data_IF_833431501965
#
_entry.id   IF_833431501965
#
_cell.length_a   1.000
_cell.length_b   1.000
_cell.length_c   1.000
_cell.angle_alpha   90.00
_cell.angle_beta   90.00
_cell.angle_gamma   90.00
#
_symmetry.space_group_name_H-M   'P 1'
#
loop_
_entity.id
_entity.type
_entity.pdbx_description
1 polymer ?
#
# COMPACT_ATOMS: atom_id res chain seq x y z
N UNK A 1 -72.50 -47.36 -23.53
CA UNK A 1 -72.02 -47.81 -22.14
C UNK A 1 -70.20 -48.57 -22.38
N UNK A 2 -69.98 -47.41 -22.23
CA UNK A 2 -68.74 -47.87 -21.90
C UNK A 2 -68.27 -48.35 -20.73
N UNK A 3 -68.35 -49.71 -20.32
CA UNK A 3 -67.39 -50.52 -19.35
C UNK A 3 -66.55 -51.37 -19.91
N UNK A 4 -65.20 -50.92 -19.09
CA UNK A 4 -64.09 -51.78 -19.53
C UNK A 4 -63.09 -50.94 -19.79
N UNK A 5 -62.46 -50.42 -18.73
CA UNK A 5 -60.90 -49.90 -18.47
C UNK A 5 -61.01 -49.21 -17.04
N UNK A 6 -61.11 -50.21 -16.06
CA UNK A 6 -60.41 -50.38 -14.81
C UNK A 6 -59.44 -51.02 -14.38
N UNK A 7 -58.25 -51.25 -15.06
CA UNK A 7 -57.47 -52.11 -14.61
C UNK A 7 -56.17 -51.15 -14.11
N UNK A 8 -56.81 -50.96 -12.81
CA UNK A 8 -54.97 -50.54 -12.25
C UNK A 8 -53.85 -51.49 -12.03
N UNK A 9 -52.79 -50.75 -12.81
CA UNK A 9 -51.77 -51.30 -13.17
C UNK A 9 -50.86 -50.59 -12.22
N UNK A 10 -50.63 -50.94 -10.93
CA UNK A 10 -49.69 -50.83 -9.86
C UNK A 10 -48.24 -50.80 -10.82
N UNK A 11 -46.89 -49.92 -10.58
CA UNK A 11 -45.75 -50.18 -10.61
C UNK A 11 -45.14 -51.29 -10.50
N UNK A 12 -45.62 -52.61 -9.19
CA UNK A 12 -44.99 -53.49 -9.07
C UNK A 12 -46.29 -54.83 -9.58
N UNK A 13 -45.78 -55.74 -9.76
CA UNK A 13 -46.63 -57.07 -9.93
C UNK A 13 -47.68 -57.37 -8.37
N UNK A 14 -49.02 -57.29 -8.48
CA UNK A 14 -50.03 -57.37 -7.69
C UNK A 14 -49.82 -56.62 -6.39
N UNK A 15 -49.59 -55.44 -7.01
CA UNK A 15 -49.54 -53.93 -5.86
C UNK A 15 -51.32 -53.37 -5.80
N UNK A 16 -51.65 -53.63 -4.88
CA UNK A 16 -53.10 -53.24 -4.95
C UNK A 16 -53.38 -51.94 -4.74
N UNK A 17 -54.04 -51.10 -5.31
CA UNK A 17 -55.00 -49.75 -5.29
C UNK A 17 -54.35 -48.85 -3.40
N UNK A 18 -54.74 -49.99 -2.78
CA UNK A 18 -54.44 -48.89 -1.03
C UNK A 18 -53.09 -49.28 -0.93
N UNK A 19 -52.38 -50.46 -1.25
CA UNK A 19 -50.60 -50.40 -1.15
C UNK A 19 -49.87 -49.41 -2.03
N UNK A 20 -50.13 -48.60 -3.34
CA UNK A 20 -49.69 -48.04 -4.51
C UNK A 20 -50.24 -46.43 -3.65
N UNK A 21 -51.20 -46.10 -2.72
CA UNK A 21 -51.45 -44.85 -2.20
C UNK A 21 -50.74 -44.57 -1.18
N UNK A 22 -50.64 -45.94 -0.31
CA UNK A 22 -50.07 -45.77 0.97
C UNK A 22 -48.35 -45.42 1.01
N UNK A 23 -47.85 -46.06 -0.34
CA UNK A 23 -46.24 -46.11 -1.23
C UNK A 23 -46.35 -44.67 -1.38
N UNK A 24 -47.03 -44.12 -2.42
CA UNK A 24 -47.03 -42.64 -2.77
C UNK A 24 -47.22 -41.88 -1.50
N UNK A 25 -48.40 -41.88 -0.50
CA UNK A 25 -48.12 -41.12 1.20
C UNK A 25 -46.60 -41.29 1.73
N UNK A 26 -46.02 -42.59 1.53
CA UNK A 26 -44.43 -42.30 2.24
C UNK A 26 -43.44 -41.98 1.65
N UNK A 27 -43.42 -42.26 -0.15
CA UNK A 27 -42.46 -41.23 -1.06
C UNK A 27 -42.77 -39.93 -0.64
N UNK A 28 -44.11 -39.28 -0.17
CA UNK A 28 -44.55 -37.90 -0.39
C UNK A 28 -43.79 -37.47 1.09
N UNK A 29 -43.89 -38.27 2.23
CA UNK A 29 -43.05 -37.67 3.57
C UNK A 29 -41.79 -37.81 3.47
N UNK A 30 -41.35 -38.90 2.39
CA UNK A 30 -39.73 -38.78 2.09
C UNK A 30 -39.45 -37.62 2.01
N UNK A 31 -39.81 -37.31 0.46
CA UNK A 31 -39.56 -36.24 0.17
C UNK A 31 -39.75 -34.73 0.58
N UNK A 32 -40.61 -34.69 1.66
CA UNK A 32 -40.79 -33.79 2.65
C UNK A 32 -39.71 -33.23 3.79
N UNK A 33 -39.37 -34.78 4.34
CA UNK A 33 -38.02 -34.83 4.84
C UNK A 33 -36.90 -34.24 4.23
N UNK A 34 -36.57 -34.50 2.99
CA UNK A 34 -34.90 -34.43 2.13
C UNK A 34 -35.29 -32.80 2.16
N UNK A 35 -36.64 -32.23 1.58
CA UNK A 35 -36.51 -30.78 1.14
C UNK A 35 -36.02 -29.93 2.63
N UNK A 36 -36.55 -30.62 3.51
CA UNK A 36 -36.22 -29.70 4.73
C UNK A 36 -34.75 -29.90 5.85
N UNK A 37 -34.08 -31.34 5.32
CA UNK A 37 -32.21 -31.06 5.33
C UNK A 37 -31.57 -30.72 4.41
N UNK A 38 -32.11 -30.73 3.26
CA UNK A 38 -31.19 -29.76 2.17
C UNK A 38 -31.60 -28.41 2.73
N UNK A 39 -32.83 -27.98 3.21
CA UNK A 39 -33.07 -26.29 3.75
C UNK A 39 -32.19 -26.12 4.84
N UNK A 40 -31.46 -27.28 5.65
CA UNK A 40 -30.89 -27.23 7.21
C UNK A 40 -29.51 -27.14 6.69
N UNK A 41 -28.91 -28.28 5.86
CA UNK A 41 -27.39 -28.00 5.02
C UNK A 41 -27.36 -26.50 4.73
N UNK A 42 -28.07 -26.20 3.95
CA UNK A 42 -28.07 -24.96 2.88
C UNK A 42 -27.81 -23.19 4.35
N UNK A 43 -28.65 -23.88 5.64
CA UNK A 43 -28.41 -22.84 6.67
C UNK A 43 -27.29 -22.66 7.08
N UNK A 44 -26.52 -23.88 7.58
CA UNK A 44 -25.62 -24.27 7.80
C UNK A 44 -24.12 -23.95 7.19
N UNK A 45 -24.46 -24.07 6.06
CA UNK A 45 -23.06 -23.52 4.92
C UNK A 45 -22.85 -22.07 5.12
N UNK A 46 -24.50 -21.41 5.09
CA UNK A 46 -24.32 -20.05 5.47
C UNK A 46 -23.99 -19.45 6.79
N UNK A 47 -24.16 -20.35 7.75
CA UNK A 47 -24.01 -19.68 9.19
C UNK A 47 -22.05 -19.87 9.21
N UNK A 48 -21.49 -21.19 8.95
CA UNK A 48 -20.27 -21.46 8.07
C UNK A 48 -19.75 -19.73 7.83
N UNK A 49 -20.23 -19.75 6.54
CA UNK A 49 -19.83 -18.97 5.61
C UNK A 49 -19.19 -16.97 6.59
N UNK A 50 -20.43 -16.80 7.11
CA UNK A 50 -20.92 -16.07 8.13
C UNK A 50 -19.40 -15.39 9.15
N UNK A 51 -19.58 -17.02 9.67
CA UNK A 51 -18.65 -16.98 11.10
C UNK A 51 -17.08 -17.14 10.22
N UNK A 52 -16.87 -17.53 9.30
CA UNK A 52 -15.61 -17.63 8.80
C UNK A 52 -15.69 -15.89 7.88
N UNK A 53 -16.05 -15.23 7.30
CA UNK A 53 -16.48 -13.79 7.20
C UNK A 53 -16.03 -12.52 8.62
N UNK A 54 -16.52 -13.41 9.29
CA UNK A 54 -16.56 -12.09 10.42
C UNK A 54 -14.74 -12.36 11.08
N UNK A 55 -14.42 -13.71 10.85
CA UNK A 55 -13.02 -14.02 11.79
C UNK A 55 -11.96 -12.91 10.59
N UNK A 56 -12.60 -12.51 9.37
CA UNK A 56 -11.54 -12.04 8.76
C UNK A 56 -11.34 -10.57 8.08
N UNK A 57 -12.49 -10.24 9.28
CA UNK A 57 -11.94 -8.34 9.27
C UNK A 57 -11.47 -8.10 10.41
N UNK A 58 -9.84 -8.00 10.39
CA UNK A 58 -8.90 -7.21 11.00
C UNK A 58 -9.12 -6.33 11.23
N UNK A 59 -9.52 -5.44 11.95
CA UNK A 59 -9.96 -3.84 12.69
C UNK A 59 -8.21 -3.61 11.92
N UNK A 60 -8.51 -2.85 10.69
CA UNK A 60 -7.82 -2.09 10.43
C UNK A 60 -8.00 -0.86 11.31
N UNK A 61 -7.03 -0.87 12.61
CA UNK A 61 -7.32 0.21 13.28
C UNK A 61 -6.23 1.21 12.71
N UNK A 62 -7.31 2.30 11.91
CA UNK A 62 -6.88 3.58 11.22
C UNK A 62 -5.36 4.25 12.00
N UNK A 63 -4.55 4.46 11.76
CA UNK A 63 -3.26 4.42 12.71
C UNK A 63 -4.47 6.55 12.71
N UNK A 64 -4.19 6.71 13.92
CA UNK A 64 -5.07 8.09 14.15
C UNK A 64 -4.14 9.16 13.94
N UNK A 65 -4.55 10.45 13.77
CA UNK A 65 -3.36 11.77 13.78
C UNK A 65 -2.94 12.00 14.76
N UNK A 66 -3.54 11.52 16.45
CA UNK A 66 -2.95 11.80 17.44
C UNK A 66 -2.15 10.17 17.70
N UNK A 67 -1.79 9.22 17.36
CA UNK A 67 -0.33 7.98 17.23
C UNK A 67 1.06 8.80 16.31
N UNK A 68 0.19 9.92 15.15
CA UNK A 68 1.56 10.56 14.81
C UNK A 68 2.10 11.83 15.81
N UNK A 69 1.39 12.06 16.33
CA UNK A 69 1.44 12.87 17.45
C UNK A 69 2.27 12.48 18.80
N UNK A 70 1.99 11.30 19.36
CA UNK A 70 2.90 10.22 20.09
C UNK A 70 4.56 9.66 19.48
N UNK A 71 4.03 9.62 17.94
CA UNK A 71 5.52 9.41 17.77
C UNK A 71 6.54 10.56 16.98
N UNK A 72 5.75 11.53 16.87
CA UNK A 72 6.77 12.72 17.21
C UNK A 72 7.05 13.09 18.25
N UNK A 73 6.50 13.06 19.00
CA UNK A 73 7.34 13.05 20.25
C UNK A 73 7.85 11.65 21.26
N UNK A 74 8.16 10.87 20.79
CA UNK A 74 9.10 10.13 20.88
C UNK A 74 10.18 10.11 20.14
N UNK A 75 9.99 10.31 18.75
CA UNK A 75 11.24 10.21 17.60
C UNK A 75 11.91 11.47 18.42
N UNK A 76 11.48 12.43 18.79
CA UNK A 76 12.27 14.08 18.81
C UNK A 76 13.47 13.55 20.54
N UNK A 77 12.64 12.76 21.32
CA UNK A 77 13.65 12.59 22.46
C UNK A 77 14.48 11.18 21.96
N UNK A 78 13.81 10.51 20.98
CA UNK A 78 15.31 9.58 20.38
C UNK A 78 16.38 10.24 19.41
N UNK A 79 16.33 11.30 18.84
CA UNK A 79 17.24 12.02 18.31
C UNK A 79 18.35 12.79 19.20
N UNK A 80 18.29 12.67 20.09
CA UNK A 80 19.03 13.88 21.42
C UNK A 80 19.49 12.94 22.82
N UNK A 81 19.59 10.94 22.36
CA UNK A 81 19.72 10.27 23.25
C UNK A 81 21.41 9.89 22.75
N UNK A 82 21.67 9.94 23.43
CA UNK A 82 23.76 9.18 22.78
C UNK A 82 23.38 7.32 23.13
N UNK A 83 22.99 7.21 22.27
CA UNK A 83 22.90 5.29 21.64
C UNK A 83 24.21 4.76 21.26
N UNK A 84 25.32 4.41 21.33
CA UNK A 84 26.10 3.43 20.55
C UNK A 84 25.23 2.31 19.77
N UNK A 85 25.12 2.89 18.94
CA UNK A 85 24.02 2.22 17.73
C UNK A 85 24.72 0.49 17.76
N UNK A 86 26.22 0.15 17.13
CA UNK A 86 26.30 -1.36 17.64
C UNK A 86 26.15 -2.09 19.00
N UNK A 87 26.16 -1.50 20.29
CA UNK A 87 25.38 -1.88 21.52
C UNK A 87 24.31 -2.25 21.28
N UNK A 88 23.32 -1.26 20.35
CA UNK A 88 21.62 -1.41 20.43
C UNK A 88 21.36 -2.29 19.67
N UNK A 89 22.16 -2.50 18.59
CA UNK A 89 21.80 -3.89 17.90
C UNK A 89 22.13 -5.02 18.29
N UNK A 90 23.56 -4.92 19.09
CA UNK A 90 23.96 -6.10 20.22
C UNK A 90 23.04 -6.43 20.86
N UNK A 91 22.39 -5.50 21.47
CA UNK A 91 21.50 -5.79 22.18
C UNK A 91 20.41 -6.84 22.11
N UNK A 92 20.30 -7.40 20.87
CA UNK A 92 19.38 -8.31 20.02
C UNK A 92 20.57 -9.55 19.99
N UNK A 93 20.97 -9.83 21.11
CA UNK A 93 21.65 -10.91 22.07
C UNK A 93 20.77 -11.90 22.16
N UNK A 94 19.81 -12.92 21.65
CA UNK A 94 19.62 -13.93 21.69
C UNK A 94 20.20 -14.48 20.52
N UNK A 95 21.14 -15.20 20.89
CA UNK A 95 21.52 -16.32 19.36
C UNK A 95 20.39 -17.24 18.95
N UNK A 96 19.27 -17.48 19.23
CA UNK A 96 18.22 -17.76 19.52
C UNK A 96 17.12 -16.69 18.25
N UNK A 97 17.17 -15.64 18.84
CA UNK A 97 16.35 -14.49 17.91
C UNK A 97 16.42 -14.27 16.68
N UNK A 98 18.18 -14.33 16.24
CA UNK A 98 18.27 -14.52 15.04
C UNK A 98 18.90 -16.18 14.34
N UNK A 99 18.06 -16.80 15.39
CA UNK A 99 18.49 -18.40 15.30
C UNK A 99 17.77 -18.95 13.50
N UNK A 100 19.02 -19.17 13.02
CA UNK A 100 19.03 -20.39 12.11
C UNK A 100 17.95 -19.98 10.54
N UNK A 101 18.37 -19.17 9.95
CA UNK A 101 18.49 -19.13 8.94
C UNK A 101 19.82 -18.96 8.73
N UNK A 102 20.81 -19.98 8.53
CA UNK A 102 21.66 -20.47 8.88
C UNK A 102 23.03 -19.87 7.22
N UNK A 103 22.28 -18.76 6.67
CA UNK A 103 22.58 -18.47 5.60
C UNK A 103 23.18 -17.10 5.55
N UNK A 104 22.30 -16.41 6.30
CA UNK A 104 22.62 -14.38 6.29
C UNK A 104 23.38 -13.81 8.14
N UNK A 105 24.07 -13.46 8.26
CA UNK A 105 24.79 -12.65 9.13
C UNK A 105 24.54 -11.33 8.33
N UNK A 106 23.35 -10.44 9.09
CA UNK A 106 23.26 -9.06 9.50
C UNK A 106 24.33 -8.36 9.85
N UNK A 107 24.72 -7.80 8.62
CA UNK A 107 25.56 -6.87 8.99
C UNK A 107 25.45 -5.11 9.17
N UNK A 108 25.69 -5.10 10.73
CA UNK A 108 25.15 -3.62 11.33
C UNK A 108 26.29 -2.89 10.91
N UNK A 109 27.45 -3.43 10.72
CA UNK A 109 28.58 -2.33 11.17
C UNK A 109 28.60 -1.00 9.88
N UNK A 110 27.91 -1.17 8.95
CA UNK A 110 27.55 -0.56 7.43
C UNK A 110 26.80 0.40 8.38
N UNK A 111 25.63 0.16 8.52
CA UNK A 111 24.36 1.33 9.11
C UNK A 111 25.05 1.77 10.92
N UNK A 112 25.89 0.93 11.38
CA UNK A 112 26.57 2.22 12.34
C UNK A 112 27.72 2.54 12.19
N UNK A 113 28.25 3.07 11.25
CA UNK A 113 29.68 3.27 11.02
C UNK A 113 29.65 5.00 11.29
N UNK A 114 28.47 5.51 11.04
CA UNK A 114 28.18 6.39 11.54
C UNK A 114 28.35 7.07 12.93
N UNK A 115 28.28 6.28 13.72
CA UNK A 115 28.19 6.43 15.21
C UNK A 115 30.00 7.06 15.49
N UNK A 116 30.90 6.49 15.20
CA UNK A 116 32.11 6.67 15.29
C UNK A 116 32.78 7.97 15.20
N UNK A 117 32.25 8.72 14.03
CA UNK A 117 32.14 9.69 13.22
C UNK A 117 31.55 10.91 14.52
N UNK A 118 32.18 11.56 14.79
CA UNK A 118 31.84 12.84 15.67
C UNK A 118 30.91 14.12 14.79
N UNK A 119 29.77 13.25 13.97
CA UNK A 119 28.87 13.87 13.57
C UNK A 119 28.10 15.08 14.28
N UNK A 120 27.99 16.15 14.33
CA UNK A 120 27.04 17.01 14.73
C UNK A 120 25.69 17.00 13.56
N UNK A 121 24.77 16.45 14.60
CA UNK A 121 23.27 16.03 13.55
C UNK A 121 22.90 17.56 13.54
N UNK A 122 23.45 18.57 13.02
CA UNK A 122 22.67 19.34 12.29
C UNK A 122 21.88 18.90 10.99
N UNK A 123 21.12 19.73 10.79
CA UNK A 123 19.50 19.72 9.82
C UNK A 123 21.07 20.07 8.60
N UNK A 124 20.30 18.71 7.44
CA UNK A 124 21.61 18.86 6.11
C UNK A 124 20.67 20.33 5.41
N UNK A 125 21.60 21.05 4.54
CA UNK A 125 21.16 21.62 3.63
C UNK A 125 19.64 21.63 2.73
N UNK A 126 19.77 20.17 2.26
CA UNK A 126 18.89 19.55 1.53
C UNK A 126 18.67 18.28 2.14
N UNK A 127 17.88 18.02 3.04
CA UNK A 127 17.45 16.80 3.72
C UNK A 127 16.29 16.10 2.72
N UNK A 128 16.66 14.71 2.35
CA UNK A 128 15.78 13.95 1.78
C UNK A 128 15.24 12.94 2.31
N UNK A 129 13.79 12.49 2.11
CA UNK A 129 13.42 11.25 2.82
C UNK A 129 13.47 9.86 1.58
N UNK A 130 13.37 8.73 2.35
CA UNK A 130 12.84 7.78 2.07
C UNK A 130 11.72 6.99 2.25
N UNK A 131 11.40 6.70 1.76
CA UNK A 131 9.50 5.89 2.23
C UNK A 131 10.19 4.61 1.28
N UNK A 132 10.75 3.29 1.94
CA UNK A 132 10.34 1.91 1.70
C UNK A 132 9.61 1.09 1.95
N UNK A 133 8.95 0.33 1.52
CA UNK A 133 7.62 -1.13 1.53
C UNK A 133 8.94 -2.20 1.69
N UNK A 134 8.34 -2.46 2.70
CA UNK A 134 9.51 -3.67 3.25
C UNK A 134 8.30 -5.10 2.92
N UNK A 135 9.57 -6.00 2.30
CA UNK A 135 9.19 -7.24 1.34
C UNK A 135 9.18 -8.51 2.69
N UNK A 136 9.32 -9.74 2.20
CA UNK A 136 10.01 -10.30 3.23
C UNK A 136 11.75 -10.89 2.53
N UNK A 137 11.75 -10.08 2.17
CA UNK A 137 13.20 -9.80 1.12
C UNK A 137 14.52 -9.18 2.11
N UNK A 138 14.90 -9.72 3.35
CA UNK A 138 15.87 -9.62 4.24
C UNK A 138 16.90 -8.42 3.74
N UNK A 139 17.49 -9.76 2.71
CA UNK A 139 18.56 -9.25 2.02
C UNK A 139 18.94 -8.02 0.92
N UNK A 140 17.43 -7.33 0.30
CA UNK A 140 17.02 -6.24 -0.61
C UNK A 140 17.16 -5.54 0.88
N UNK A 141 16.59 -5.71 1.78
CA UNK A 141 16.12 -4.34 3.08
C UNK A 141 17.35 -4.21 3.14
N UNK A 142 18.48 -4.93 3.70
CA UNK A 142 20.34 -4.57 4.35
C UNK A 142 20.90 -3.99 3.48
N UNK A 143 20.39 -4.83 1.98
CA UNK A 143 21.41 -3.78 0.43
C UNK A 143 20.81 -2.43 0.44
N UNK A 144 19.37 -1.70 0.78
CA UNK A 144 19.33 -0.87 0.14
C UNK A 144 19.53 -0.03 1.58
N UNK A 145 19.53 0.08 2.85
CA UNK A 145 19.88 0.66 4.14
C UNK A 145 21.64 0.57 4.01
N UNK A 146 21.97 -0.48 3.85
CA UNK A 146 23.35 -0.10 3.83
C UNK A 146 24.13 0.71 2.82
N UNK A 147 23.55 0.92 1.09
CA UNK A 147 23.86 1.77 0.33
C UNK A 147 23.20 2.97 0.83
N UNK A 148 22.08 3.60 1.20
CA UNK A 148 21.59 4.94 1.72
C UNK A 148 21.79 5.11 2.94
N UNK A 149 21.46 4.55 4.15
CA UNK A 149 21.19 5.27 5.23
C UNK A 149 22.41 6.16 5.82
N UNK A 150 22.34 7.15 6.12
CA UNK A 150 23.14 8.21 6.40
C UNK A 150 21.91 9.18 7.70
N UNK A 151 22.99 9.64 8.93
CA UNK A 151 22.06 9.67 10.09
C UNK A 151 21.22 11.71 9.67
N UNK A 152 21.45 12.26 9.05
CA UNK A 152 20.85 13.66 8.10
C UNK A 152 19.59 13.58 7.31
N UNK A 153 19.64 12.05 6.98
CA UNK A 153 18.44 11.95 6.02
C UNK A 153 17.17 11.09 6.73
N UNK A 154 16.01 11.28 6.54
CA UNK A 154 14.55 10.97 7.07
C UNK A 154 14.81 9.40 6.59
N UNK A 155 14.05 8.10 6.82
CA UNK A 155 13.52 7.27 6.63
C UNK A 155 12.42 6.57 7.11
N UNK A 156 11.43 5.93 6.43
CA UNK A 156 10.53 5.79 6.86
C UNK A 156 10.15 4.10 6.16
N UNK A 157 9.86 3.14 6.95
CA UNK A 157 9.96 1.75 6.47
C UNK A 157 7.91 1.32 6.58
N UNK A 158 7.79 0.76 5.72
CA UNK A 158 6.30 0.40 5.61
C UNK A 158 6.07 -0.87 5.46
N UNK A 159 5.32 -1.37 7.21
CA UNK A 159 5.25 -2.42 6.66
C UNK A 159 3.54 -3.19 6.89
N UNK A 160 3.67 -4.73 6.01
CA UNK A 160 2.64 -4.99 5.45
C UNK A 160 2.47 -6.39 6.73
N UNK A 161 1.66 -6.36 7.51
CA UNK A 161 1.69 -7.18 8.66
C UNK A 161 0.85 -8.66 7.82
N UNK A 162 0.12 -8.89 6.82
CA UNK A 162 -0.16 -9.60 5.88
C UNK A 162 0.68 -10.55 5.20
N UNK A 163 2.24 -10.08 4.97
CA UNK A 163 3.11 -10.43 4.28
C UNK A 163 4.52 -10.73 5.14
N UNK A 164 4.40 -9.53 5.97
CA UNK A 164 6.14 -10.01 6.88
C UNK A 164 6.45 -10.80 8.02
N UNK A 165 7.36 -11.71 7.44
CA UNK A 165 7.76 -12.30 8.65
C UNK A 165 8.05 -11.88 10.20
N UNK A 166 7.50 -12.18 11.40
CA UNK A 166 8.36 -12.29 12.41
C UNK A 166 9.00 -11.86 12.52
N UNK A 167 10.33 -12.66 11.98
CA UNK A 167 11.82 -11.60 12.13
C UNK A 167 11.88 -10.61 11.38
N UNK A 168 11.89 -10.37 10.17
CA UNK A 168 11.71 -8.99 9.63
C UNK A 168 11.18 -8.04 10.56
N UNK A 169 9.73 -8.12 10.80
CA UNK A 169 9.12 -7.24 11.69
C UNK A 169 10.13 -6.76 12.56
N UNK A 170 10.58 -7.82 13.51
CA UNK A 170 11.39 -7.35 14.70
C UNK A 170 12.82 -6.80 14.09
N UNK A 171 13.06 -7.39 12.96
CA UNK A 171 14.51 -6.90 12.57
C UNK A 171 14.29 -4.72 12.10
N UNK A 172 13.19 -4.96 11.78
CA UNK A 172 12.85 -3.33 11.16
C UNK A 172 12.82 -2.40 12.34
N UNK A 173 11.92 -2.86 13.22
CA UNK A 173 12.08 -2.48 14.54
C UNK A 173 12.92 -2.06 15.52
N UNK A 174 13.89 -2.95 15.42
CA UNK A 174 14.78 -2.41 16.00
C UNK A 174 16.03 -1.63 15.16
N UNK A 175 15.73 -1.54 14.23
CA UNK A 175 16.25 -0.56 13.43
C UNK A 175 15.96 0.45 13.72
N UNK A 176 14.61 0.89 13.92
CA UNK A 176 13.95 2.57 14.29
C UNK A 176 14.60 3.14 15.47
N UNK A 177 14.37 1.58 16.55
CA UNK A 177 15.06 1.77 18.07
C UNK A 177 16.39 2.61 17.87
N UNK A 178 17.15 1.83 17.29
CA UNK A 178 18.84 2.02 17.42
C UNK A 178 18.75 3.33 16.27
N UNK A 179 18.47 3.61 15.41
CA UNK A 179 18.53 4.57 14.00
C UNK A 179 17.24 5.87 14.62
N UNK A 180 17.03 6.67 14.76
CA UNK A 180 16.62 7.55 15.76
C UNK A 180 15.73 8.74 14.15
N UNK A 181 16.28 8.06 13.46
CA UNK A 181 15.77 9.19 11.89
C UNK A 181 14.83 7.43 11.01
N UNK A 182 14.79 6.64 11.26
CA UNK A 182 14.14 5.84 10.94
C UNK A 182 12.40 5.64 11.52
N UNK A 183 11.80 5.71 10.82
CA UNK A 183 10.25 5.59 11.39
C UNK A 183 9.76 4.64 11.09
N UNK A 184 8.61 3.62 11.59
CA UNK A 184 7.72 2.54 10.91
C UNK A 184 6.29 3.07 11.05
N UNK A 185 5.48 2.52 9.91
CA UNK A 185 4.27 2.53 9.94
C UNK A 185 3.83 1.18 9.45
N UNK A 186 2.37 0.63 9.92
CA UNK A 186 1.69 -0.51 9.40
C UNK A 186 0.69 0.43 8.53
N UNK A 187 0.97 -0.84 7.02
CA UNK A 187 0.22 -0.40 5.92
C UNK A 187 -1.39 -0.38 6.31
N UNK A 188 -1.91 0.66 5.82
CA UNK A 188 -3.36 0.60 6.27
C UNK A 188 -4.29 0.61 5.23
N UNK A 189 -3.97 0.90 3.99
CA UNK A 189 -4.78 0.47 2.46
C UNK A 189 -4.15 -0.56 1.91
N UNK A 190 -4.62 -1.33 0.83
CA UNK A 190 -4.35 -2.19 -0.45
C UNK A 190 -3.86 -1.52 -1.67
N UNK A 191 -3.93 -0.09 -1.26
CA UNK A 191 -3.29 0.85 -2.27
C UNK A 191 -2.06 0.42 -2.82
N UNK A 192 -0.95 0.17 -3.72
CA UNK A 192 0.28 0.03 -4.04
C UNK A 192 0.77 1.35 -4.70
N UNK A 193 2.46 1.59 -3.95
CA UNK A 193 2.96 2.59 -3.97
C UNK A 193 2.84 4.07 -3.96
N UNK A 194 2.14 4.29 -2.83
CA UNK A 194 1.12 5.49 -2.65
C UNK A 194 2.00 6.05 -1.16
N UNK A 195 2.23 5.45 -0.49
CA UNK A 195 3.30 5.85 0.78
C UNK A 195 2.66 6.77 1.80
N UNK A 196 1.36 7.07 1.79
CA UNK A 196 1.11 8.02 2.82
C UNK A 196 0.41 7.66 4.14
N UNK A 197 1.13 6.17 4.38
CA UNK A 197 1.12 6.38 5.85
C UNK A 197 2.74 6.92 6.16
N UNK A 198 3.78 6.87 5.82
CA UNK A 198 4.89 7.29 6.00
C UNK A 198 4.85 8.97 5.73
N UNK A 199 4.14 9.10 4.75
CA UNK A 199 4.00 11.09 4.42
C UNK A 199 3.30 11.31 5.82
N UNK A 200 2.45 10.69 6.18
CA UNK A 200 1.62 11.56 7.46
C UNK A 200 2.68 11.51 8.68
N UNK A 201 4.06 11.06 8.59
CA UNK A 201 4.63 10.96 9.61
C UNK A 201 5.85 11.84 9.44
N UNK A 202 6.29 11.75 8.10
CA UNK A 202 7.19 12.47 7.16
C UNK A 202 7.10 14.23 7.35
N UNK A 203 5.75 14.34 6.97
CA UNK A 203 5.51 15.93 7.10
C UNK A 203 5.65 17.03 7.99
N UNK A 204 5.82 16.35 9.37
CA UNK A 204 6.02 16.81 10.22
C UNK A 204 7.49 16.92 10.44
N UNK A 205 8.39 16.73 9.11
CA UNK A 205 9.95 16.64 9.23
C UNK A 205 10.25 17.76 7.99
N UNK A 206 11.58 18.54 8.37
CA UNK A 206 11.87 18.99 7.25
C UNK A 206 12.91 18.61 6.04
N UNK A 207 12.07 18.47 5.14
CA UNK A 207 12.89 17.76 3.80
C UNK A 207 12.09 18.52 2.12
N UNK A 208 13.20 18.24 1.34
CA UNK A 208 12.94 18.93 0.22
C UNK A 208 12.36 18.01 -0.81
N UNK A 209 12.57 16.17 -0.73
CA UNK A 209 12.10 15.82 -1.59
C UNK A 209 12.09 14.69 -0.92
N UNK A 210 10.64 13.63 -1.49
CA UNK A 210 11.06 12.03 -0.61
C UNK A 210 10.98 11.06 -1.80
N UNK A 211 11.82 10.05 -1.47
CA UNK A 211 11.87 8.93 -2.40
C UNK A 211 10.84 8.03 -2.21
N UNK A 212 9.86 7.16 -3.13
CA UNK A 212 9.53 6.19 -2.71
C UNK A 212 9.58 4.89 -3.89
N UNK A 213 10.15 4.02 -2.89
CA UNK A 213 11.03 2.93 -3.20
C UNK A 213 9.87 2.06 -3.14
N UNK A 214 10.09 0.73 -4.96
CA UNK A 214 9.38 -0.58 -5.06
C UNK A 214 9.92 -1.57 -4.13
N UNK A 215 8.90 -2.32 -3.99
CA UNK A 215 9.18 -3.30 -3.09
C UNK A 215 10.88 -3.83 -3.03
N UNK A 216 11.22 -3.78 -4.80
CA UNK A 216 12.64 -4.59 -5.02
C UNK A 216 13.50 -3.91 -5.36
N UNK A 217 13.28 -2.06 -5.56
CA UNK A 217 13.98 -1.33 -5.76
C UNK A 217 15.36 -1.40 -5.22
N UNK A 218 16.82 -1.31 -5.36
CA UNK A 218 17.97 -1.49 -5.08
C UNK A 218 18.11 0.13 -5.61
N UNK A 219 18.46 1.02 -4.37
CA UNK A 219 19.75 2.08 -5.22
C UNK A 219 21.17 2.12 -5.93
N UNK A 220 21.19 2.44 -7.00
CA UNK A 220 23.06 2.05 -7.45
C UNK A 220 23.64 3.74 -7.28
N UNK A 221 22.92 4.67 -6.46
CA UNK A 221 23.82 5.69 -6.14
C UNK A 221 23.73 5.81 -5.04
N UNK A 222 24.99 6.77 -4.36
CA UNK A 222 25.08 7.02 -2.65
C UNK A 222 24.06 7.95 -2.67
N UNK A 223 23.55 8.24 -1.30
CA UNK A 223 22.85 9.65 -0.86
C UNK A 223 23.43 10.59 -1.23
N UNK A 224 24.85 10.88 -1.14
CA UNK A 224 25.46 12.08 -1.70
C UNK A 224 25.65 12.17 -3.16
N UNK A 225 25.05 11.45 -4.11
CA UNK A 225 24.72 11.33 -5.07
C UNK A 225 23.75 11.66 -5.94
N UNK A 226 22.72 11.08 -4.97
CA UNK A 226 21.07 10.97 -5.09
C UNK A 226 20.55 12.53 -4.19
N UNK A 227 21.19 13.04 -3.41
CA UNK A 227 21.06 14.69 -3.11
C UNK A 227 21.39 15.70 -4.17
N UNK A 228 22.67 15.62 -5.34
CA UNK A 228 23.29 15.84 -6.00
C UNK A 228 22.08 15.81 -7.67
N UNK A 229 21.78 14.84 -7.54
CA UNK A 229 20.55 14.79 -8.84
C UNK A 229 19.30 15.36 -8.37
N UNK A 230 19.13 15.30 -6.92
CA UNK A 230 17.68 15.77 -6.40
C UNK A 230 17.82 17.55 -6.34
N UNK A 231 18.79 17.85 -6.13
CA UNK A 231 18.65 19.34 -6.31
C UNK A 231 18.46 19.91 -7.65
N UNK A 232 19.17 18.91 -8.77
CA UNK A 232 18.90 19.34 -10.37
C UNK A 232 17.19 19.23 -10.90
N UNK A 233 16.27 18.66 -10.06
CA UNK A 233 14.73 18.76 -10.20
C UNK A 233 13.96 20.56 -9.93
N UNK A 234 14.70 20.81 -9.09
CA UNK A 234 14.33 22.83 -9.15
C UNK A 234 13.12 22.49 -8.74
N UNK A 235 12.72 21.98 -7.13
CA UNK A 235 11.14 21.57 -6.70
C UNK A 235 10.19 21.12 -8.43
N UNK A 236 10.82 20.57 -8.69
CA UNK A 236 9.54 19.23 -9.80
C UNK A 236 9.76 17.91 -9.06
N UNK A 237 8.43 17.16 -9.29
CA UNK A 237 8.87 16.00 -8.66
C UNK A 237 9.36 15.11 -10.18
N UNK A 238 9.42 13.79 -9.71
CA UNK A 238 9.85 13.04 -10.70
C UNK A 238 9.21 11.53 -10.73
N UNK A 239 8.05 11.53 -11.95
CA UNK A 239 7.21 10.13 -11.99
C UNK A 239 7.24 9.87 -13.37
N UNK A 240 8.28 8.84 -13.57
CA UNK A 240 7.97 8.16 -15.20
C UNK A 240 6.83 7.36 -15.39
N UNK A 241 5.99 7.85 -15.98
CA UNK A 241 4.98 7.40 -17.09
C UNK A 241 5.18 6.01 -17.47
N UNK A 242 4.84 5.06 -17.20
CA UNK A 242 4.68 3.60 -17.95
C UNK A 242 3.49 3.57 -19.20
N UNK A 243 2.37 3.65 -18.52
CA UNK A 243 1.11 4.31 -19.42
C UNK A 243 -0.08 4.72 -18.58
N UNK A 244 -0.73 5.07 -19.74
CA UNK A 244 -2.32 5.18 -19.23
C UNK A 244 -3.16 4.28 -19.44
N UNK A 245 -4.32 4.39 -18.30
CA UNK A 245 -5.18 3.05 -18.80
C UNK A 245 -6.38 3.98 -19.66
N UNK A 246 -6.91 3.46 -20.30
CA UNK A 246 -8.28 3.76 -21.27
C UNK A 246 -9.20 4.06 -20.53
N UNK A 247 -10.18 4.72 -20.93
CA UNK A 247 -11.83 5.11 -20.21
C UNK A 247 -12.34 3.98 -20.37
N UNK A 248 -12.45 3.33 -21.28
CA UNK A 248 -13.41 2.06 -21.72
C UNK A 248 -13.01 0.92 -20.75
N UNK A 249 -11.48 0.77 -20.06
CA UNK A 249 -11.31 -0.34 -19.32
C UNK A 249 -12.23 0.29 -17.52
N UNK A 250 -12.44 1.29 -17.57
CA UNK A 250 -12.78 1.75 -16.28
C UNK A 250 -14.13 1.69 -16.23
N UNK A 251 -14.80 0.63 -15.56
CA UNK A 251 -16.40 0.62 -15.94
C UNK A 251 -17.17 1.65 -15.11
N UNK A 252 -16.57 2.76 -14.68
CA UNK A 252 -17.47 3.78 -13.40
C UNK A 252 -17.61 5.15 -14.00
N UNK A 253 -19.14 4.96 -13.57
CA UNK A 253 -19.88 6.38 -14.29
C UNK A 253 -19.56 7.77 -13.67
N UNK A 254 -18.63 7.78 -12.59
CA UNK A 254 -18.21 9.21 -12.09
C UNK A 254 -16.52 8.62 -11.60
N UNK A 255 -16.12 8.84 -12.78
CA UNK A 255 -14.52 9.07 -13.62
C UNK A 255 -14.04 11.18 -13.80
N UNK A 256 -15.19 11.55 -13.77
CA UNK A 256 -14.90 13.03 -13.82
C UNK A 256 -14.48 13.21 -12.37
N UNK A 257 -13.87 14.73 -12.12
CA UNK A 257 -13.33 15.27 -11.16
C UNK A 257 -14.68 15.49 -10.50
N UNK A 258 -15.70 16.11 -10.85
CA UNK A 258 -16.81 16.37 -10.11
C UNK A 258 -17.21 15.14 -9.62
N UNK A 259 -17.00 14.16 -9.99
CA UNK A 259 -18.15 12.43 -9.61
C UNK A 259 -17.61 12.13 -8.84
N UNK A 260 -15.77 12.34 -8.41
CA UNK A 260 -14.87 11.50 -7.77
C UNK A 260 -15.22 12.47 -6.57
N UNK A 261 -15.29 13.96 -6.90
CA UNK A 261 -15.12 15.50 -5.83
C UNK A 261 -13.58 15.37 -5.07
N UNK A 262 -12.64 15.33 -6.35
CA UNK A 262 -11.36 14.99 -6.09
C UNK A 262 -10.92 16.62 -5.21
N UNK A 263 -11.30 17.42 -5.31
CA UNK A 263 -10.97 18.75 -4.78
C UNK A 263 -11.82 19.11 -3.19
N UNK A 264 -10.47 19.34 -2.26
CA UNK A 264 -11.19 19.84 -1.25
C UNK A 264 -12.31 21.19 -1.02
N UNK A 265 -11.66 21.93 -1.88
CA UNK A 265 -12.67 22.68 -2.25
C UNK A 265 -13.20 22.99 -3.00
N UNK A 266 -15.03 22.37 -3.23
CA UNK A 266 -15.93 22.15 -4.00
C UNK A 266 -16.35 22.82 -4.47
N UNK A 267 -15.74 24.54 -4.26
CA UNK A 267 -16.27 25.84 -4.96
C UNK A 267 -15.74 25.52 -6.83
N UNK A 268 -14.77 25.17 -6.65
CA UNK A 268 -14.10 25.10 -7.86
C UNK A 268 -14.42 24.43 -9.24
N UNK A 269 -15.38 22.92 -8.20
CA UNK A 269 -15.83 22.44 -9.23
C UNK A 269 -17.40 22.99 -9.70
N UNK A 270 -17.72 23.56 -8.77
CA UNK A 270 -19.18 24.00 -8.92
C UNK A 270 -19.12 25.90 -9.81
N UNK A 271 -17.83 26.41 -9.96
CA UNK A 271 -17.61 27.70 -10.75
C UNK A 271 -16.99 27.27 -12.02
N UNK A 272 -16.58 25.94 -12.13
CA UNK A 272 -15.44 25.44 -13.54
C UNK A 272 -16.21 24.51 -13.84
N UNK A 273 -17.34 24.32 -15.08
CA UNK A 273 -18.07 23.51 -15.68
C UNK A 273 -16.92 22.20 -16.38
N UNK A 274 -15.90 23.30 -16.61
CA UNK A 274 -14.93 22.22 -17.75
C UNK A 274 -13.91 21.41 -16.71
N UNK A 275 -13.32 21.89 -15.67
CA UNK A 275 -12.67 20.85 -14.50
C UNK A 275 -13.73 20.26 -14.08
N UNK A 276 -15.19 20.28 -13.84
CA UNK A 276 -16.43 19.50 -13.39
C UNK A 276 -16.49 18.38 -14.09
N UNK A 277 -16.50 18.47 -15.24
CA UNK A 277 -16.94 17.31 -16.54
C UNK A 277 -15.33 16.72 -17.08
N UNK A 278 -14.35 17.31 -16.85
CA UNK A 278 -13.29 16.58 -17.05
C UNK A 278 -13.11 15.09 -16.66
N UNK A 279 -12.93 14.02 -17.12
CA UNK A 279 -12.68 13.00 -17.02
C UNK A 279 -10.76 12.77 -16.17
N UNK A 280 -10.70 12.49 -15.19
CA UNK A 280 -9.61 11.82 -14.41
C UNK A 280 -8.50 10.90 -15.47
N UNK A 281 -7.60 11.24 -16.00
CA UNK A 281 -6.82 10.46 -16.69
C UNK A 281 -6.08 9.76 -15.41
N UNK A 282 -6.25 7.80 -15.49
CA UNK A 282 -5.51 7.05 -14.80
C UNK A 282 -3.87 6.51 -15.14
N UNK A 283 -2.92 7.00 -14.50
CA UNK A 283 -1.90 6.61 -15.22
C UNK A 283 -0.97 5.41 -14.05
N UNK A 284 -0.21 5.08 -14.59
CA UNK A 284 0.69 4.48 -13.85
C UNK A 284 2.73 4.40 -14.10
N UNK A 285 2.69 3.89 -13.19
CA UNK A 285 4.47 3.64 -12.75
C UNK A 285 4.52 2.10 -12.92
N UNK A 286 5.83 2.12 -13.06
CA UNK A 286 6.54 0.57 -12.70
C UNK A 286 7.55 1.13 -11.84
N UNK A 287 8.40 2.08 -12.03
CA UNK A 287 9.52 2.28 -11.08
C UNK A 287 9.23 3.41 -10.04
N UNK A 288 10.36 3.28 -9.01
CA UNK A 288 10.21 4.02 -8.04
C UNK A 288 10.35 5.91 -8.60
N UNK A 289 9.27 6.58 -7.10
CA UNK A 289 9.09 8.03 -7.34
C UNK A 289 9.77 9.09 -6.44
N UNK A 290 9.81 10.14 -7.25
CA UNK A 290 10.43 11.21 -6.41
C UNK A 290 9.24 12.25 -6.49
N UNK A 291 9.32 13.25 -4.96
CA UNK A 291 8.15 14.04 -4.52
C UNK A 291 8.49 14.83 -4.46
N UNK A 292 8.59 16.00 -4.90
CA UNK A 292 8.83 16.97 -4.08
C UNK A 292 7.97 17.60 -3.00
N UNK A 293 8.25 18.30 -2.20
CA UNK A 293 7.70 18.62 -0.87
C UNK A 293 6.54 19.77 -1.03
N UNK A 294 6.88 20.22 -2.01
CA UNK A 294 5.66 21.38 -2.19
C UNK A 294 4.20 20.25 -3.09
N UNK A 295 4.44 19.04 -3.40
CA UNK A 295 3.22 18.66 -4.16
C UNK A 295 3.06 17.59 -3.01
N UNK A 296 3.57 17.40 -2.54
CA UNK A 296 3.27 16.17 -1.33
C UNK A 296 2.51 17.11 -0.15
N UNK A 297 2.62 18.48 0.13
CA UNK A 297 2.00 19.83 0.88
C UNK A 297 0.68 19.99 -0.32
N UNK A 298 0.76 20.30 -1.54
CA UNK A 298 -0.35 20.26 -2.06
C UNK A 298 -1.28 19.53 -2.12
N UNK A 299 -1.14 18.05 -1.91
CA UNK A 299 -1.96 16.88 -2.11
C UNK A 299 -2.82 16.85 -0.28
N UNK A 300 -2.15 17.38 0.45
CA UNK A 300 -2.49 17.36 1.83
C UNK A 300 -3.80 18.59 2.03
N UNK A 301 -3.11 20.01 0.98
CA UNK A 301 -4.14 21.23 1.34
C UNK A 301 -5.25 21.33 0.57
N UNK A 302 -5.29 20.50 -1.17
CA UNK A 302 -6.06 20.35 -1.77
C UNK A 302 -6.84 19.32 -2.39
N UNK A 303 -6.08 18.25 -2.73
CA UNK A 303 -7.08 17.39 -2.80
C UNK A 303 -7.55 16.41 -1.59
N UNK A 304 -8.71 16.13 -1.99
CA UNK A 304 -9.50 15.40 -0.90
C UNK A 304 -9.16 14.04 -1.32
N UNK A 305 -8.39 13.31 -0.57
CA UNK A 305 -7.36 11.97 -0.29
C UNK A 305 -8.35 10.98 -0.14
N UNK A 306 -9.51 11.37 0.75
CA UNK A 306 -10.68 9.90 1.09
C UNK A 306 -11.31 9.58 -0.41
N UNK A 307 -12.00 11.25 -1.02
CA UNK A 307 -12.68 10.48 -2.38
C UNK A 307 -12.09 10.01 -3.06
N UNK A 308 -10.44 10.18 -3.49
CA UNK A 308 -9.57 10.11 -4.21
C UNK A 308 -9.19 8.38 -3.68
N UNK A 309 -8.89 7.97 -2.52
CA UNK A 309 -8.39 6.88 -2.15
C UNK A 309 -10.06 5.94 -2.44
N UNK A 310 -10.59 6.40 -2.49
CA UNK A 310 -11.97 5.49 -2.44
C UNK A 310 -12.34 5.07 -4.58
N UNK A 311 -11.98 6.15 -5.05
CA UNK A 311 -12.14 6.18 -6.08
C UNK A 311 -10.78 5.06 -6.85
N UNK A 312 -9.89 5.19 -6.66
CA UNK A 312 -8.19 4.18 -6.65
C UNK A 312 -8.84 2.98 -6.20
N UNK A 313 -9.94 2.71 -5.00
CA UNK A 313 -10.04 1.19 -4.69
C UNK A 313 -11.38 1.05 -5.46
N UNK A 314 -11.89 1.37 -6.11
CA UNK A 314 -13.00 0.95 -6.64
C UNK A 314 -12.95 -0.27 -7.61
N UNK A 315 -11.72 -0.19 -8.37
CA UNK A 315 -10.93 -0.95 -9.53
C UNK A 315 -10.14 -1.65 -8.97
N UNK A 316 -10.33 -3.49 -8.74
CA UNK A 316 -8.99 -4.10 -8.31
C UNK A 316 -7.51 -4.46 -9.08
N UNK A 317 -7.67 -4.06 -10.71
CA UNK A 317 -6.22 -3.69 -11.57
C UNK A 317 -5.50 -2.40 -11.10
N UNK A 318 -6.66 -0.79 -10.56
CA UNK A 318 -5.98 0.00 -10.36
C UNK A 318 -5.45 0.19 -8.83
N UNK A 319 -6.35 -0.41 -7.89
CA UNK A 319 -5.48 -0.67 -6.82
C UNK A 319 -4.22 -1.68 -6.46
N UNK A 320 -4.39 -2.37 -7.02
CA UNK A 320 -3.32 -3.20 -6.95
C UNK A 320 -1.84 -2.59 -8.19
N UNK A 321 -1.90 -1.59 -8.67
CA UNK A 321 -0.90 -0.97 -9.53
C UNK A 321 -0.68 0.43 -8.64
N UNK A 322 0.76 0.67 -9.16
CA UNK A 322 1.37 1.78 -8.86
C UNK A 322 0.98 3.27 -9.88
N UNK A 323 -0.28 3.49 -9.20
CA UNK A 323 -0.75 4.30 -9.97
C UNK A 323 -1.67 5.83 -9.25
N UNK A 324 -1.28 5.98 -8.30
CA UNK A 324 -1.98 7.18 -7.04
C UNK A 324 -1.09 8.74 -7.31
N UNK A 325 0.50 8.50 -7.28
CA UNK A 325 0.92 9.60 -7.48
C UNK A 325 1.33 9.64 -9.41
N UNK A 326 1.16 8.79 -9.78
CA UNK A 326 1.38 9.07 -11.86
C UNK A 326 -0.14 9.65 -11.82
N UNK A 327 -1.13 9.21 -11.49
CA UNK A 327 -2.47 9.79 -11.89
C UNK A 327 -2.39 11.22 -11.56
N UNK A 328 -2.12 11.66 -10.30
CA UNK A 328 -2.75 13.26 -9.49
C UNK A 328 -1.45 14.14 -10.72
N UNK A 329 0.12 13.31 -10.72
CA UNK A 329 1.08 14.23 -11.52
C UNK A 329 1.00 13.97 -13.06
N UNK A 330 -0.52 13.44 -13.83
CA UNK A 330 -0.37 13.63 -15.17
C UNK A 330 -1.81 14.35 -15.32
N UNK A 331 -2.78 14.86 -14.50
CA UNK A 331 -3.19 15.81 -14.92
C UNK A 331 -3.33 17.22 -14.28
N UNK A 332 -2.96 17.58 -15.42
CA UNK A 332 -2.15 18.66 -15.40
C UNK A 332 -3.79 20.00 -14.42
N UNK A 333 -4.59 20.10 -14.81
CA UNK A 333 -5.75 20.67 -14.22
C UNK A 333 -5.93 20.42 -12.44
N UNK A 334 -5.09 19.75 -12.46
CA UNK A 334 -5.31 19.47 -10.79
C UNK A 334 -3.91 20.62 -9.98
N UNK A 335 -3.71 20.89 -11.12
CA UNK A 335 -2.49 21.99 -10.69
C UNK A 335 -1.45 21.71 -9.52
N UNK A 336 -0.76 20.91 -9.67
CA UNK A 336 0.09 20.53 -8.75
C UNK A 336 1.47 21.19 -8.94
N UNK A 337 2.51 21.78 -7.63
CA UNK A 337 3.28 22.96 -8.38
C UNK A 337 4.30 22.60 -8.92
N UNK A 338 4.60 20.96 -9.32
CA UNK A 338 5.48 20.39 -10.60
C UNK A 338 5.24 20.99 -12.05
N UNK A 339 3.55 20.86 -12.21
CA UNK A 339 3.31 21.07 -13.21
C UNK A 339 3.50 23.17 -13.72
N UNK A 340 3.81 23.87 -13.04
CA UNK A 340 3.64 24.93 -13.48
C UNK A 340 5.43 25.33 -13.06
N UNK A 341 6.48 24.48 -13.01
CA UNK A 341 8.01 24.88 -13.15
C UNK A 341 8.32 24.31 -14.49
N UNK A 342 9.15 25.41 -14.81
CA UNK A 342 9.80 24.68 -16.62
C UNK A 342 11.09 24.42 -16.36
N UNK A 343 11.25 23.07 -16.37
CA UNK A 343 12.82 22.26 -16.07
C UNK A 343 13.61 23.54 -17.39
N UNK A 344 14.72 23.70 -16.93
CA UNK A 344 15.80 24.12 -18.21
C UNK A 344 16.01 22.83 -19.38
N UNK A 345 15.55 23.33 -20.44
CA UNK A 345 16.14 22.18 -21.28
C UNK A 345 17.23 22.14 -21.86
N UNK A 346 17.98 21.66 -20.98
CA UNK A 346 19.18 21.25 -20.95
C UNK A 346 19.40 20.13 -21.73
N UNK A 347 19.23 19.81 -22.44
CA UNK A 347 19.33 18.26 -22.96
C UNK A 347 20.47 17.18 -23.13
N UNK A 348 20.21 16.56 -21.96
CA UNK A 348 21.21 15.13 -21.30
C UNK A 348 20.47 14.69 -20.22
N UNK A 349 19.61 15.65 -19.30
CA UNK A 349 19.71 15.64 -17.78
C UNK A 349 18.48 14.08 -18.48
N UNK A 350 18.96 13.21 -18.29
CA UNK A 350 18.15 12.21 -18.23
C UNK A 350 17.56 11.41 -16.33
N UNK A 351 17.15 12.92 -16.04
CA UNK A 351 16.49 12.57 -14.93
C UNK A 351 15.76 11.69 -14.32
N UNK A 352 15.28 11.20 -15.38
CA UNK A 352 14.00 9.65 -14.84
C UNK A 352 14.81 8.57 -13.69
N UNK A 353 14.36 8.26 -12.82
CA UNK A 353 14.44 7.66 -11.64
C UNK A 353 15.69 6.52 -12.17
N UNK A 354 14.78 6.02 -13.62
CA UNK A 354 15.64 5.01 -14.28
C UNK A 354 17.52 5.36 -14.16
N UNK A 355 17.90 6.29 -13.95
CA UNK A 355 19.25 6.30 -13.89
C UNK A 355 19.92 6.11 -12.47
N UNK A 356 18.92 6.04 -11.78
CA UNK A 356 19.10 5.75 -9.73
C UNK A 356 19.38 4.17 -9.26
N UNK A 357 18.41 3.41 -9.94
CA UNK A 357 18.10 2.16 -9.65
C UNK A 357 17.99 1.14 -10.69
N UNK A 358 18.48 -0.15 -10.43
CA UNK A 358 18.27 -1.18 -11.50
C UNK A 358 16.99 -2.21 -10.45
N UNK A 359 15.76 -1.94 -11.33
CA UNK A 359 14.97 -2.78 -11.46
C UNK A 359 14.77 -4.35 -11.13
N UNK A 360 14.85 -5.45 -10.41
CA UNK A 360 14.89 -6.76 -10.77
C UNK A 360 13.58 -7.12 -10.67
N UNK A 361 13.23 -7.82 -12.28
CA UNK A 361 12.20 -8.32 -12.39
C UNK A 361 12.69 -9.58 -11.94
N UNK A 362 12.03 -10.35 -11.05
CA UNK A 362 11.80 -12.16 -10.73
C UNK A 362 10.84 -12.87 -11.62
#
# INVERSE_FOLDING_TARGET
MDRDNFVFHGERFAESVEGHYIRQEKVEKRKKKYKYWIFTIGILGIFYFLMTSIKTLPHNKYFLKDDGKSLINSSKLNFTKNYNCNKCFNQLGESNFLGRHSIYHINTKELCKWNDQNITVEAPEFPVSVIYKATNNIVVLESVFNLIYHPKHLYCIIIDDKSISDFIRKYIMRMSQCLPNIFVTNKQDNIRGHGLECLNILIHYKWNYTIILSENDIPIKSMNEIVKNLKLLNGTSDVPIYSIYSSNNLIYKQNTYGGIGIFKNKNILLQNNYIRDKELVVARTIVSITLSREDVNYYYNYINGENYIKFISLNLIIRKSNVFWPTLLTNKELNFPSHNIKLRSNSSINIGFLSFIKHNEN
#
